data_IF_029926075385
#
_entry.id   IF_029926075385
#
_cell.length_a   1.000
_cell.length_b   1.000
_cell.length_c   1.000
_cell.angle_alpha   90.00
_cell.angle_beta   90.00
_cell.angle_gamma   90.00
#
_symmetry.space_group_name_H-M   'P 1'
#
loop_
_entity.id
_entity.type
_entity.pdbx_description
1 polymer ?
#
# COMPACT_ATOMS: atom_id res chain seq x y z
N UNK A 1 53.74 55.20 26.21
CA UNK A 1 53.39 54.90 25.05
C UNK A 1 53.06 53.51 25.00
N UNK A 2 51.43 52.86 25.32
CA UNK A 2 50.57 51.56 24.91
C UNK A 2 51.29 50.95 23.25
N UNK A 3 52.04 49.53 23.19
CA UNK A 3 51.54 48.74 21.97
C UNK A 3 51.48 47.54 22.60
N UNK A 4 50.14 47.26 22.51
CA UNK A 4 49.95 45.63 22.48
C UNK A 4 50.46 44.64 21.33
N UNK A 5 51.14 43.68 21.78
CA UNK A 5 50.89 42.66 20.84
C UNK A 5 49.96 41.41 20.96
N UNK A 6 48.91 41.63 20.04
CA UNK A 6 47.61 40.95 20.38
C UNK A 6 48.22 39.22 19.56
N UNK A 7 48.39 38.34 19.91
CA UNK A 7 47.99 37.07 19.76
C UNK A 7 46.93 36.46 19.13
N UNK A 8 47.23 36.36 17.72
CA UNK A 8 45.70 36.11 16.78
C UNK A 8 45.94 34.02 17.02
N UNK A 9 44.49 33.94 17.98
CA UNK A 9 44.73 32.58 17.98
C UNK A 9 43.73 32.18 16.37
N UNK A 10 44.41 31.13 16.08
CA UNK A 10 43.91 30.16 14.88
C UNK A 10 42.58 29.54 15.21
N UNK A 11 41.35 30.09 15.41
CA UNK A 11 40.65 29.19 15.16
C UNK A 11 41.03 28.07 14.17
N UNK A 12 41.04 26.43 14.92
CA UNK A 12 40.45 25.68 13.52
C UNK A 12 38.89 25.10 14.14
N UNK A 13 38.43 25.26 12.82
CA UNK A 13 37.11 25.14 12.65
C UNK A 13 37.24 23.31 13.27
N UNK A 14 36.39 22.85 14.02
CA UNK A 14 35.59 21.31 13.52
C UNK A 14 34.46 21.44 13.04
N UNK A 15 35.27 20.80 11.66
CA UNK A 15 34.09 20.49 11.29
C UNK A 15 33.38 18.79 12.00
N UNK A 16 32.35 19.29 12.48
CA UNK A 16 31.46 18.56 12.85
C UNK A 16 30.78 17.40 12.33
N UNK A 17 31.47 16.09 12.30
CA UNK A 17 30.70 15.25 11.30
C UNK A 17 29.35 15.08 12.20
N UNK A 18 28.24 15.33 11.31
CA UNK A 18 26.78 14.69 12.17
C UNK A 18 26.29 13.79 12.09
N UNK A 19 26.99 12.48 12.39
CA UNK A 19 26.69 11.35 12.36
C UNK A 19 25.02 11.34 12.73
N UNK A 20 24.12 11.07 12.01
CA UNK A 20 22.74 11.46 12.32
C UNK A 20 22.10 9.85 13.05
N UNK A 21 21.67 9.35 13.88
CA UNK A 21 21.78 7.87 14.07
C UNK A 21 20.71 7.38 12.85
N UNK A 22 21.34 6.49 12.98
CA UNK A 22 20.72 5.01 11.85
C UNK A 22 19.56 4.69 12.66
N UNK A 23 18.54 5.01 12.43
CA UNK A 23 17.20 4.59 13.12
C UNK A 23 16.33 4.69 12.02
N UNK A 24 15.41 3.59 11.72
CA UNK A 24 14.36 3.95 10.89
C UNK A 24 13.46 5.11 11.46
N UNK A 25 12.77 5.93 10.42
CA UNK A 25 12.09 6.94 10.54
C UNK A 25 10.44 6.55 10.27
N UNK A 26 9.82 6.76 11.47
CA UNK A 26 8.21 6.80 11.17
C UNK A 26 7.20 7.66 11.54
N UNK A 27 6.56 8.18 9.99
CA UNK A 27 5.53 8.92 10.19
C UNK A 27 4.47 8.08 9.79
N UNK A 28 3.34 8.71 11.06
CA UNK A 28 2.05 7.91 10.77
C UNK A 28 1.06 8.54 9.84
N UNK A 29 0.93 8.45 8.88
CA UNK A 29 0.55 8.83 7.66
C UNK A 29 -1.51 9.40 8.16
N UNK A 30 -1.82 8.21 8.52
CA UNK A 30 -3.34 7.85 9.24
C UNK A 30 -3.60 7.03 10.23
N UNK A 31 -3.34 7.58 11.88
CA UNK A 31 -3.65 7.41 12.44
C UNK A 31 -5.06 7.02 12.80
N UNK A 32 -5.45 5.37 13.06
CA UNK A 32 -6.97 4.72 13.60
C UNK A 32 -6.58 4.34 15.47
N UNK A 33 -7.77 4.73 16.05
CA UNK A 33 -7.69 4.19 17.31
C UNK A 33 -7.91 2.49 17.25
N UNK A 34 -8.12 2.05 17.69
CA UNK A 34 -8.96 0.59 17.85
C UNK A 34 -8.19 -0.61 19.31
N UNK A 35 -9.13 -1.27 19.73
CA UNK A 35 -8.82 -2.23 20.66
C UNK A 35 -7.62 -3.32 20.52
N UNK A 36 -7.40 -3.51 19.27
CA UNK A 36 -6.57 -4.94 18.78
C UNK A 36 -5.79 -3.85 18.05
N UNK A 37 -4.66 -3.85 18.45
CA UNK A 37 -2.86 -3.41 17.98
C UNK A 37 -2.11 -4.56 17.30
N UNK A 38 -1.56 -4.49 16.29
CA UNK A 38 -0.63 -5.33 15.65
C UNK A 38 0.10 -6.16 16.96
N UNK A 39 0.70 -7.19 17.04
CA UNK A 39 1.59 -7.59 17.84
C UNK A 39 2.54 -8.75 17.53
N UNK A 40 3.86 -8.84 18.44
CA UNK A 40 4.59 -9.76 17.57
C UNK A 40 4.54 -11.40 17.37
N UNK A 41 4.51 -11.68 16.16
CA UNK A 41 4.18 -13.29 16.02
C UNK A 41 2.53 -13.59 15.04
N UNK A 42 1.76 -11.93 15.21
CA UNK A 42 0.66 -11.83 14.21
C UNK A 42 0.82 -11.98 12.82
N UNK A 43 0.15 -12.56 11.77
CA UNK A 43 -0.05 -12.95 10.48
C UNK A 43 -0.82 -11.34 10.36
N UNK A 44 -0.12 -10.86 9.59
CA UNK A 44 -0.47 -9.35 8.89
C UNK A 44 -0.90 -9.55 7.33
N UNK A 45 -1.23 -8.25 7.04
CA UNK A 45 -1.57 -7.96 5.67
C UNK A 45 -1.41 -6.59 5.49
N UNK A 46 -1.03 -6.39 4.09
CA UNK A 46 -0.06 -5.05 4.13
C UNK A 46 0.01 -4.83 2.47
N UNK A 47 -0.46 -3.61 2.26
CA UNK A 47 -0.73 -3.02 0.81
C UNK A 47 0.65 -1.93 1.56
N UNK A 48 1.19 -1.55 0.23
CA UNK A 48 2.38 -0.68 0.65
C UNK A 48 3.09 -0.32 -1.07
N UNK A 49 3.67 0.72 -1.07
CA UNK A 49 4.65 1.62 -2.14
C UNK A 49 5.86 1.68 -1.84
N UNK A 50 6.73 0.94 -2.24
CA UNK A 50 7.88 1.36 -1.70
C UNK A 50 9.09 2.05 -2.86
N UNK A 51 9.67 2.96 -2.64
CA UNK A 51 10.68 3.56 -3.28
C UNK A 51 11.93 3.87 -3.05
N UNK A 52 13.20 3.99 -4.16
CA UNK A 52 14.26 4.66 -3.38
C UNK A 52 14.14 6.12 -2.99
N UNK A 53 14.95 6.32 -1.92
CA UNK A 53 14.98 7.95 -1.15
C UNK A 53 15.56 8.58 -2.29
N UNK A 54 16.81 8.04 -3.16
CA UNK A 54 17.63 8.76 -4.75
C UNK A 54 16.83 8.52 -5.63
N UNK A 55 16.01 9.56 -5.66
CA UNK A 55 15.66 9.64 -7.07
C UNK A 55 13.99 9.28 -7.07
N UNK A 56 13.35 9.00 -6.02
CA UNK A 56 12.05 8.45 -5.63
C UNK A 56 11.22 7.77 -6.39
N UNK A 57 12.09 6.80 -7.14
CA UNK A 57 11.81 5.92 -8.32
C UNK A 57 11.35 4.85 -7.91
N UNK A 58 9.90 3.79 -7.76
CA UNK A 58 9.45 3.16 -7.10
C UNK A 58 10.05 1.75 -8.28
N UNK A 59 10.02 1.01 -7.11
CA UNK A 59 10.81 -0.49 -7.33
C UNK A 59 10.21 -1.71 -7.27
N UNK A 60 9.16 -1.71 -6.16
CA UNK A 60 7.84 -2.15 -5.74
C UNK A 60 6.55 -1.65 -5.56
N UNK A 61 5.44 -2.42 -5.45
CA UNK A 61 4.02 -1.78 -5.26
C UNK A 61 3.28 -3.08 -5.18
N UNK A 62 2.40 -3.37 -4.00
CA UNK A 62 1.26 -4.57 -3.68
C UNK A 62 0.38 -4.32 -4.74
N UNK A 63 0.24 -3.04 -4.89
CA UNK A 63 -1.15 -2.32 -5.90
C UNK A 63 -0.71 -2.91 -6.95
N UNK A 64 -0.09 -3.05 -7.27
CA UNK A 64 0.48 -3.52 -9.21
C UNK A 64 -0.14 -5.47 -9.61
N UNK A 65 0.23 -5.59 -8.08
CA UNK A 65 -0.23 -6.97 -7.76
C UNK A 65 -1.51 -7.63 -7.90
N UNK A 66 -2.78 -6.51 -7.43
CA UNK A 66 -3.72 -6.23 -6.87
C UNK A 66 -4.02 -6.79 -5.15
N UNK A 67 -3.22 -7.40 -5.02
CA UNK A 67 -3.17 -8.13 -3.55
C UNK A 67 -2.07 -7.68 -2.46
N UNK A 68 -2.34 -7.69 -0.95
CA UNK A 68 -1.44 -6.81 -0.10
C UNK A 68 -1.09 -7.99 -0.44
N UNK A 69 0.57 -7.82 0.60
CA UNK A 69 1.30 -8.71 0.64
C UNK A 69 1.23 -9.50 2.54
N UNK A 70 1.42 -10.57 2.89
CA UNK A 70 0.93 -10.98 4.23
C UNK A 70 2.20 -11.98 4.78
N UNK A 71 2.50 -11.47 6.00
CA UNK A 71 3.97 -12.15 6.48
C UNK A 71 3.66 -11.77 7.76
N UNK A 72 4.28 -12.86 8.83
CA UNK A 72 4.06 -13.08 10.48
C UNK A 72 5.49 -11.79 10.63
N UNK A 73 4.38 -10.39 11.73
CA UNK A 73 5.19 -9.65 12.01
C UNK A 73 6.03 -10.23 13.49
N UNK A 74 7.44 -9.36 13.77
CA UNK A 74 8.35 -9.55 14.76
C UNK A 74 9.07 -10.84 14.62
N UNK A 75 9.21 -11.51 13.36
CA UNK A 75 9.82 -13.33 13.43
C UNK A 75 10.83 -12.56 12.59
N UNK A 76 11.40 -11.96 12.03
CA UNK A 76 12.08 -11.44 10.75
C UNK A 76 11.98 -12.23 9.75
N UNK A 77 10.55 -12.26 8.92
CA UNK A 77 10.57 -12.79 7.96
C UNK A 77 10.39 -11.66 6.65
N UNK A 78 11.06 -10.54 6.91
CA UNK A 78 10.61 -9.52 6.43
C UNK A 78 12.01 -8.39 6.41
N UNK A 79 12.54 -7.71 5.72
CA UNK A 79 13.57 -6.42 6.10
C UNK A 79 13.16 -6.18 7.60
N UNK A 80 14.47 -5.84 8.39
CA UNK A 80 14.11 -5.40 9.87
C UNK A 80 13.41 -3.96 10.15
N UNK A 81 13.74 -3.26 8.73
CA UNK A 81 12.60 -2.31 8.92
C UNK A 81 11.12 -2.42 9.38
N UNK A 82 10.85 -2.99 8.33
CA UNK A 82 9.34 -3.66 8.54
C UNK A 82 9.08 -4.13 9.97
N UNK A 83 9.77 -5.06 10.17
CA UNK A 83 9.66 -6.44 11.50
C UNK A 83 9.62 -5.87 12.88
N UNK A 84 10.47 -4.66 12.79
CA UNK A 84 10.05 -3.55 14.51
C UNK A 84 9.73 -2.61 14.11
N UNK A 85 8.37 -2.04 13.01
CA UNK A 85 7.91 -0.62 12.97
C UNK A 85 6.71 -0.64 12.30
N UNK A 86 6.07 -2.51 12.15
CA UNK A 86 4.72 -2.32 11.88
C UNK A 86 4.32 -2.88 12.81
N UNK A 87 4.82 -3.36 14.08
CA UNK A 87 4.13 -3.58 15.59
C UNK A 87 3.17 -2.16 15.44
N UNK A 88 2.01 -2.54 16.92
CA UNK A 88 1.31 -1.70 16.83
C UNK A 88 0.67 -0.41 16.53
N UNK A 89 -0.07 -1.24 15.13
CA UNK A 89 -0.96 -0.69 14.08
C UNK A 89 -2.27 -1.06 14.04
N UNK A 90 -2.80 -0.42 13.97
CA UNK A 90 -4.27 -0.81 13.96
C UNK A 90 -4.96 -0.66 12.39
N UNK A 91 -5.57 -1.84 12.32
CA UNK A 91 -6.53 -2.03 10.94
C UNK A 91 -6.71 -0.77 10.20
N UNK A 92 -6.24 -0.49 8.79
CA UNK A 92 -6.72 1.03 8.82
C UNK A 92 -5.48 2.31 8.40
N UNK A 93 -4.89 1.97 9.36
CA UNK A 93 -3.62 2.80 9.82
C UNK A 93 -2.35 3.05 8.59
N UNK A 94 -2.26 3.75 8.29
CA UNK A 94 -1.24 4.24 7.29
C UNK A 94 0.11 4.88 7.81
N UNK A 95 1.28 4.03 7.84
CA UNK A 95 2.79 4.81 7.96
C UNK A 95 3.64 5.08 6.52
N UNK A 96 4.53 5.70 6.85
CA UNK A 96 5.66 6.10 5.90
C UNK A 96 6.68 5.70 6.70
N UNK A 97 7.44 5.09 5.34
CA UNK A 97 8.47 4.46 7.18
C UNK A 97 9.86 4.59 6.01
N UNK A 98 10.68 5.30 6.55
CA UNK A 98 12.43 5.57 6.14
C UNK A 98 13.06 5.06 6.37
N UNK A 99 13.45 3.31 5.87
CA UNK A 99 14.66 2.74 6.45
C UNK A 99 15.93 2.85 5.62
N UNK A 100 17.05 3.02 6.72
CA UNK A 100 18.33 2.84 6.16
C UNK A 100 18.84 1.77 5.68
N UNK A 101 19.61 1.43 5.15
CA UNK A 101 20.29 0.42 4.44
C UNK A 101 20.47 -0.84 5.15
N UNK A 102 21.03 -0.30 6.63
CA UNK A 102 21.18 -1.41 7.69
C UNK A 102 19.96 -2.06 8.64
N UNK A 103 18.79 -1.41 8.23
CA UNK A 103 17.51 -2.12 8.62
C UNK A 103 16.93 -2.47 7.11
N UNK A 104 17.30 -2.11 6.06
CA UNK A 104 16.79 -2.65 4.67
C UNK A 104 17.97 -3.82 3.96
N UNK A 105 18.22 -3.93 2.82
CA UNK A 105 19.07 -4.86 2.14
C UNK A 105 20.52 -4.69 2.72
N UNK A 106 20.96 -3.91 3.32
CA UNK A 106 22.89 -3.64 3.39
C UNK A 106 23.34 -3.11 2.10
N UNK A 107 24.45 -3.98 2.00
CA UNK A 107 25.23 -3.47 1.07
C UNK A 107 25.20 -4.69 -0.11
N UNK A 108 23.66 -5.02 -0.24
CA UNK A 108 23.15 -6.00 -1.50
C UNK A 108 22.56 -5.47 -2.29
N UNK A 109 22.91 -6.11 -3.64
CA UNK A 109 21.92 -5.43 -4.95
C UNK A 109 20.82 -6.49 -4.61
N UNK A 110 19.51 -5.88 -4.71
CA UNK A 110 18.34 -6.92 -4.52
C UNK A 110 17.33 -6.44 -5.81
N UNK A 111 17.65 -7.09 -6.96
CA UNK A 111 16.57 -6.95 -8.13
C UNK A 111 16.92 -5.29 -8.70
N UNK A 112 15.99 -4.19 -8.42
CA UNK A 112 16.27 -3.10 -9.25
C UNK A 112 16.54 -2.06 -7.66
N UNK A 113 17.15 -2.63 -6.49
CA UNK A 113 17.48 -1.29 -5.41
C UNK A 113 19.46 -1.93 -5.40
N UNK A 114 19.75 -0.47 -5.54
CA UNK A 114 21.16 -0.81 -5.14
C UNK A 114 21.58 -0.93 -3.68
N UNK A 115 22.53 -1.66 -3.81
CA UNK A 115 23.85 -1.59 -2.16
C UNK A 115 23.33 -0.38 -1.38
N UNK A 116 23.10 -0.06 -0.45
CA UNK A 116 23.68 0.88 0.57
C UNK A 116 22.37 1.95 0.08
N UNK A 117 21.32 1.46 -0.12
CA UNK A 117 19.88 2.28 -0.60
C UNK A 117 19.46 2.13 0.56
N UNK A 118 18.75 3.91 0.88
CA UNK A 118 17.89 3.87 1.87
C UNK A 118 16.65 3.96 1.15
N UNK A 119 15.22 3.07 1.58
CA UNK A 119 13.86 3.22 0.98
C UNK A 119 13.20 3.58 2.13
N UNK A 120 12.05 4.56 0.90
CA UNK A 120 11.05 4.88 1.65
C UNK A 120 9.67 4.10 1.64
N UNK A 121 9.06 3.78 2.16
CA UNK A 121 7.96 2.56 2.04
C UNK A 121 6.73 3.07 2.76
N UNK A 122 5.49 3.65 1.86
CA UNK A 122 4.20 3.84 2.13
C UNK A 122 3.25 2.60 2.34
N UNK A 123 2.61 2.46 4.12
CA UNK A 123 2.43 1.11 4.33
C UNK A 123 0.82 1.35 4.88
N UNK A 124 0.32 0.29 4.75
CA UNK A 124 -1.58 0.41 5.15
C UNK A 124 -1.57 -0.81 5.36
N UNK A 125 -2.04 -1.15 6.55
CA UNK A 125 -2.03 -2.06 7.22
C UNK A 125 -3.87 -2.66 6.65
N UNK A 126 -4.12 -3.89 5.73
CA UNK A 126 -5.28 -4.44 6.15
C UNK A 126 -5.87 -4.94 6.38
N UNK A 127 -5.47 -5.71 7.21
CA UNK A 127 -6.01 -7.21 8.18
C UNK A 127 -4.81 -7.69 9.34
N UNK A 128 -5.50 -8.26 10.22
CA UNK A 128 -4.28 -9.22 11.10
C UNK A 128 -5.55 -11.00 11.25
N UNK A 129 -4.74 -11.74 10.89
CA UNK A 129 -5.33 -12.96 10.75
C UNK A 129 -6.41 -13.33 12.28
N UNK A 130 -7.42 -13.50 12.22
CA UNK A 130 -8.30 -13.94 13.18
C UNK A 130 -9.03 -12.61 13.81
N UNK A 131 -8.64 -11.25 13.20
CA UNK A 131 -9.18 -10.30 14.13
C UNK A 131 -10.16 -9.55 12.84
N UNK A 132 -11.12 -9.19 13.14
CA UNK A 132 -12.25 -8.78 12.53
C UNK A 132 -12.18 -6.97 12.27
N UNK A 133 -11.87 -6.56 10.96
CA UNK A 133 -11.61 -5.61 10.59
C UNK A 133 -12.66 -4.84 11.25
N UNK A 134 -12.03 -3.05 11.78
CA UNK A 134 -13.02 -2.16 12.08
C UNK A 134 -13.96 -1.84 10.76
N UNK A 135 -15.02 -1.85 11.39
CA UNK A 135 -15.63 -1.15 9.67
C UNK A 135 -15.28 0.25 9.62
N UNK A 136 -14.11 0.29 9.40
CA UNK A 136 -13.64 2.19 9.09
C UNK A 136 -15.24 2.52 8.10
N UNK A 137 -16.14 3.31 8.53
CA UNK A 137 -17.29 3.93 8.05
C UNK A 137 -15.97 4.52 7.25
N UNK A 138 -16.12 4.63 5.72
CA UNK A 138 -15.83 5.82 4.67
C UNK A 138 -16.76 6.76 4.59
N UNK A 139 -17.20 7.96 5.29
CA UNK A 139 -17.46 8.73 5.27
C UNK A 139 -16.75 10.12 4.47
N UNK A 140 -16.90 9.19 3.02
CA UNK A 140 -16.92 9.85 1.85
C UNK A 140 -16.65 9.52 0.88
N UNK A 141 -17.25 8.55 0.13
CA UNK A 141 -17.87 8.28 -0.87
C UNK A 141 -18.93 7.09 -1.44
N UNK A 142 -19.65 7.11 -0.63
CA UNK A 142 -20.78 6.60 -1.43
C UNK A 142 -22.59 7.01 -0.18
N UNK A 143 -22.97 8.22 -1.06
CA UNK A 143 -24.39 8.96 -0.84
C UNK A 143 -24.71 8.23 -2.25
N UNK A 144 -26.03 7.77 -2.49
CA UNK A 144 -26.43 6.30 -3.27
C UNK A 144 -26.24 4.80 -3.13
N UNK A 145 -27.15 4.06 -2.60
CA UNK A 145 -28.82 4.29 -3.29
C UNK A 145 -29.16 3.20 -1.49
N UNK A 146 -30.14 4.45 -0.38
CA UNK A 146 -31.14 3.61 0.14
C UNK A 146 -32.06 3.37 -0.34
N UNK A 147 -32.61 2.55 -1.50
CA UNK A 147 -33.86 1.97 -1.97
C UNK A 147 -33.43 0.64 -2.36
N UNK A 148 -34.34 -0.07 -1.96
CA UNK A 148 -34.64 -1.39 -2.66
C UNK A 148 -34.63 -2.80 -1.63
N UNK A 149 -35.26 -2.21 -0.50
CA UNK A 149 -35.77 -4.06 -0.22
C UNK A 149 -37.58 -3.75 -0.65
N UNK A 150 -37.42 -4.84 -1.17
CA UNK A 150 -38.94 -5.60 -1.93
C UNK A 150 -39.07 -5.28 -2.94
N UNK A 151 -38.19 -6.48 -4.42
CA UNK A 151 -39.19 -6.97 -4.78
C UNK A 151 -38.14 -8.19 -5.28
N UNK A 152 -38.62 -9.70 -4.17
CA UNK A 152 -38.35 -10.71 -4.29
C UNK A 152 -39.38 -11.69 -4.25
N UNK A 153 -40.37 -11.41 -5.60
CA UNK A 153 -42.00 -12.42 -5.58
C UNK A 153 -42.91 -11.86 -6.52
N UNK A 154 -41.73 -12.61 -8.06
CA UNK A 154 -42.27 -12.75 -9.19
C UNK A 154 -41.57 -13.24 -10.17
N UNK A 155 -41.06 -14.68 -9.78
CA UNK A 155 -40.69 -15.44 -10.51
C UNK A 155 -41.31 -16.18 -11.20
N UNK A 156 -40.72 -16.56 -12.93
CA UNK A 156 -41.17 -17.81 -13.08
C UNK A 156 -43.27 -17.66 -14.05
N UNK A 157 -43.20 -16.62 -15.11
CA UNK A 157 -43.92 -16.95 -16.22
C UNK A 157 -44.17 -16.25 -17.26
N UNK A 158 -42.39 -16.41 -17.80
CA UNK A 158 -42.27 -15.71 -19.16
C UNK A 158 -41.28 -16.63 -20.12
N UNK A 159 -41.10 -17.75 -20.15
CA UNK A 159 -40.36 -18.70 -20.51
C UNK A 159 -40.49 -19.51 -22.07
N UNK A 160 -42.28 -19.37 -21.98
CA UNK A 160 -42.52 -20.31 -22.68
C UNK A 160 -43.18 -19.71 -23.76
N UNK A 161 -43.28 -18.48 -24.11
CA UNK A 161 -44.06 -17.79 -25.34
C UNK A 161 -43.06 -17.88 -26.28
N UNK A 162 -41.58 -18.11 -26.44
CA UNK A 162 -40.26 -17.80 -27.40
C UNK A 162 -40.09 -18.97 -28.37
N UNK A 163 -40.76 -19.93 -28.09
CA UNK A 163 -40.67 -21.36 -28.93
C UNK A 163 -41.54 -21.37 -30.76
N UNK A 164 -42.63 -20.40 -30.53
CA UNK A 164 -43.68 -20.99 -31.14
C UNK A 164 -43.70 -20.02 -32.58
N UNK A 165 -43.17 -19.05 -33.43
CA UNK A 165 -43.38 -18.48 -34.27
C UNK A 165 -41.94 -18.13 -35.52
N UNK A 166 -41.05 -19.42 -35.55
CA UNK A 166 -40.27 -19.45 -36.49
C UNK A 166 -40.32 -20.48 -37.38
N UNK A 167 -41.84 -20.99 -37.55
CA UNK A 167 -41.83 -21.70 -38.76
C UNK A 167 -43.20 -22.17 -39.19
N UNK A 168 -42.65 -21.70 -41.21
CA UNK A 168 -43.56 -21.27 -41.84
C UNK A 168 -43.87 -20.20 -42.66
N UNK A 169 -43.18 -19.74 -43.68
CA UNK A 169 -43.11 -19.51 -45.09
C UNK A 169 -42.41 -20.00 -46.17
N UNK A 170 -42.91 -20.92 -46.97
CA UNK A 170 -41.91 -21.01 -48.50
C UNK A 170 -42.18 -19.83 -49.14
N UNK A 171 -41.25 -19.73 -50.31
CA UNK A 171 -41.59 -18.98 -51.63
C UNK A 171 -40.68 -18.32 -52.50
N UNK A 172 -40.51 -18.35 -53.32
CA UNK A 172 -39.39 -18.26 -54.53
C UNK A 172 -39.14 -16.55 -54.43
N UNK A 173 -38.12 -16.54 -55.50
CA UNK A 173 -37.86 -16.77 -56.51
C UNK A 173 -37.38 -15.35 -57.36
N UNK A 174 -36.15 -15.52 -58.58
CA UNK A 174 -35.96 -14.52 -59.32
C UNK A 174 -35.04 -13.41 -59.16
N UNK A 175 -33.69 -13.31 -59.19
CA UNK A 175 -33.47 -12.50 -60.32
C UNK A 175 -33.87 -11.54 -60.48
N UNK A 176 -33.05 -10.10 -60.40
CA UNK A 176 -32.02 -9.68 -61.74
C UNK A 176 -30.68 -9.27 -61.35
N UNK A 177 -29.74 -8.96 -62.51
CA UNK A 177 -28.56 -8.15 -62.23
C UNK A 177 -28.86 -6.64 -63.22
N UNK A 178 -27.28 -6.20 -63.19
CA UNK A 178 -27.37 -4.57 -63.83
C UNK A 178 -27.58 -3.55 -62.67
N UNK A 179 -27.06 -2.69 -62.54
CA UNK A 179 -25.35 -2.29 -63.35
C UNK A 179 -24.13 -1.77 -62.63
#
# INVERSE_FOLDING_TARGET
>A
MRFLAVSIAALASAATLVLAADKVDVVVTRAIECDRKTQKGDKIFVHYRGTLQDGGKQFDASYDRGQPLSFVVGRGSVIKGWDENLLDMCIGEKRTLTIPPEFGYGNRNVGPIPAGSTLIFETELMGIDGVEAPKVQESASSVTDKATEGVKGKIAEAYEAVKTALADTDGDGQEHNEL
#
